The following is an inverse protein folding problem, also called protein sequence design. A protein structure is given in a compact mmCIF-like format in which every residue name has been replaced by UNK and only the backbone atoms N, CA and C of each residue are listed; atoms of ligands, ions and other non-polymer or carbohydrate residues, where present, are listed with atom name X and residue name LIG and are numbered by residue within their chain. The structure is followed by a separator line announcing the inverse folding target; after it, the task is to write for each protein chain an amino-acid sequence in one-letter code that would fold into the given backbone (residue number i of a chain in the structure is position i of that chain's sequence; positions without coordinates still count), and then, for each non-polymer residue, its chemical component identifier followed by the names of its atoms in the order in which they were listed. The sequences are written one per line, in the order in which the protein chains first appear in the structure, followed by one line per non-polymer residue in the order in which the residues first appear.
data_IF_202573640862
#
_entry.id   IF_202573640862
#
_cell.length_a   1.000
_cell.length_b   1.000
_cell.length_c   1.000
_cell.angle_alpha   90.00
_cell.angle_beta   90.00
_cell.angle_gamma   90.00
#
_symmetry.space_group_name_H-M   'P 1'
#
loop_
_entity.id
_entity.type
_entity.pdbx_description
1 polymer ?
#
# COMPACT_ATOMS: atom_id res chain seq x y z
N UNK A 1 17.68 -13.11 26.14
CA UNK A 1 16.59 -12.84 26.14
C UNK A 1 16.72 -13.12 24.75
N UNK A 2 16.04 -13.95 23.61
CA UNK A 2 16.61 -14.19 22.29
C UNK A 2 16.30 -12.71 21.30
N UNK A 3 17.35 -12.79 20.84
CA UNK A 3 17.72 -11.71 19.89
C UNK A 3 16.18 -11.41 19.14
N UNK A 4 15.05 -10.12 19.31
CA UNK A 4 13.65 -9.78 18.35
C UNK A 4 14.74 -9.66 17.16
N UNK A 5 14.15 -10.09 16.33
CA UNK A 5 14.84 -9.38 14.58
C UNK A 5 13.84 -8.56 14.38
N UNK A 6 14.18 -7.51 13.88
CA UNK A 6 13.50 -6.88 13.08
C UNK A 6 12.54 -7.33 11.53
N UNK A 7 11.35 -7.45 11.78
CA UNK A 7 10.20 -7.40 10.74
C UNK A 7 10.28 -6.47 9.51
N UNK A 8 10.22 -7.23 8.15
CA UNK A 8 10.66 -6.73 6.73
C UNK A 8 8.99 -6.77 6.79
N UNK A 9 8.58 -5.41 6.39
CA UNK A 9 7.32 -5.04 5.80
C UNK A 9 7.55 -4.31 4.17
N UNK A 10 7.13 -5.02 3.24
CA UNK A 10 6.76 -4.54 2.33
C UNK A 10 5.89 -2.90 2.27
N UNK A 11 6.42 -1.88 2.09
CA UNK A 11 5.69 -0.84 1.77
C UNK A 11 4.98 -1.28 0.37
N UNK A 12 2.90 -0.74 0.69
CA UNK A 12 2.30 -1.17 -0.67
C UNK A 12 2.34 -2.75 -1.59
N UNK A 13 2.66 -3.76 -0.61
CA UNK A 13 3.65 -4.48 -0.95
C UNK A 13 4.89 -4.41 -1.75
N UNK A 14 5.20 -4.18 -2.23
CA UNK A 14 6.28 -4.16 -3.12
C UNK A 14 5.95 -3.26 -4.76
N UNK A 15 4.92 -2.01 -4.85
CA UNK A 15 4.64 -1.63 -5.56
C UNK A 15 4.68 0.07 -5.80
N UNK A 16 4.49 0.78 -6.43
CA UNK A 16 4.60 2.08 -6.59
C UNK A 16 3.66 2.35 -7.52
N UNK A 17 3.36 3.73 -7.36
CA UNK A 17 2.37 4.63 -8.47
C UNK A 17 2.91 6.26 -8.54
N UNK A 18 4.26 6.54 -7.58
CA UNK A 18 5.00 7.70 -8.51
C UNK A 18 5.94 7.85 -9.51
N UNK A 19 5.93 8.87 -10.18
CA UNK A 19 6.84 9.01 -10.79
C UNK A 19 8.72 9.02 -10.98
N UNK A 20 9.33 7.98 -11.15
CA UNK A 20 10.32 7.62 -10.47
C UNK A 20 10.09 6.75 -9.44
N UNK A 21 9.66 5.85 -9.53
CA UNK A 21 9.41 4.97 -8.36
C UNK A 21 10.28 3.48 -8.37
N UNK A 22 10.53 3.12 -7.33
CA UNK A 22 12.01 2.09 -7.20
C UNK A 22 10.54 0.35 -7.45
N UNK A 23 10.12 0.46 -7.72
CA UNK A 23 9.14 -0.53 -8.58
C UNK A 23 8.43 -1.01 -9.80
N UNK A 24 8.58 -2.20 -10.42
CA UNK A 24 8.22 -1.77 -11.80
C UNK A 24 6.33 -2.63 -11.80
N UNK A 25 5.82 -2.79 -9.99
CA UNK A 25 4.04 -3.06 -10.08
C UNK A 25 3.64 -2.24 -9.99
N UNK A 26 2.53 -1.90 -9.85
CA UNK A 26 2.00 -1.30 -9.23
C UNK A 26 1.52 -0.98 -8.28
N UNK A 27 1.24 -0.10 -7.22
CA UNK A 27 1.05 0.12 -5.86
C UNK A 27 -0.17 -0.89 -5.33
N UNK A 28 -0.31 -1.59 -3.97
CA UNK A 28 -1.37 -1.78 -3.57
C UNK A 28 -2.40 -3.15 -4.32
N UNK A 29 -1.21 -3.49 -5.37
CA UNK A 29 -1.37 -4.58 -6.17
C UNK A 29 -1.65 -6.27 -5.74
N UNK A 30 -2.37 -7.08 -6.29
CA UNK A 30 -2.62 -8.40 -6.22
C UNK A 30 -1.34 -8.90 -6.16
N UNK A 31 -0.48 -8.32 -7.52
CA UNK A 31 0.52 -8.93 -7.90
C UNK A 31 2.12 -8.29 -7.07
N UNK A 32 1.72 -6.37 -6.56
CA UNK A 32 2.71 -6.52 -5.73
C UNK A 32 2.97 -6.92 -4.36
N UNK A 33 2.01 -7.27 -3.73
CA UNK A 33 1.53 -8.44 -2.78
C UNK A 33 2.38 -9.94 -2.63
N UNK A 34 2.00 -10.71 -4.58
CA UNK A 34 2.41 -11.58 -4.41
C UNK A 34 3.62 -11.28 -4.39
N UNK A 35 4.55 -10.44 -5.26
CA UNK A 35 5.95 -10.15 -5.18
C UNK A 35 6.58 -9.92 -4.18
N UNK A 36 6.17 -9.30 -3.44
CA UNK A 36 6.64 -8.84 -1.74
C UNK A 36 6.63 -10.58 -0.79
N UNK A 37 5.14 -11.24 -1.09
CA UNK A 37 5.81 -12.99 -0.16
C UNK A 37 6.23 -13.46 -1.06
N UNK A 38 6.50 -13.92 -2.34
CA UNK A 38 7.79 -14.41 -2.91
C UNK A 38 9.19 -14.29 -2.70
N UNK A 39 9.32 -12.70 -2.47
CA UNK A 39 10.42 -12.30 -2.05
C UNK A 39 10.64 -12.32 -0.25
N UNK A 40 9.89 -13.55 0.21
CA UNK A 40 10.04 -13.06 1.85
C UNK A 40 10.44 -12.04 2.62
N UNK A 41 9.34 -11.23 2.67
CA UNK A 41 9.01 -10.32 3.27
C UNK A 41 8.18 -10.99 4.65
N UNK A 42 8.48 -10.48 6.15
CA UNK A 42 7.08 -10.54 7.03
C UNK A 42 6.20 -10.34 6.96
N UNK A 43 5.51 -9.17 6.35
CA UNK A 43 4.58 -8.84 6.01
C UNK A 43 4.61 -7.78 4.76
N UNK A 44 3.01 -7.14 4.59
CA UNK A 44 2.89 -6.26 3.74
C UNK A 44 1.91 -5.06 4.09
N UNK A 45 2.65 -3.70 4.03
CA UNK A 45 1.90 -2.27 4.45
C UNK A 45 1.02 -1.55 3.07
N UNK A 46 -0.37 -1.80 3.65
CA UNK A 46 -1.47 -1.60 2.25
C UNK A 46 -1.80 0.12 3.04
N UNK A 47 -2.85 0.60 1.69
CA UNK A 47 -3.47 1.82 2.47
C UNK A 47 -4.96 1.46 1.86
N UNK A 48 -5.92 1.71 2.60
CA UNK A 48 -7.24 1.75 2.61
C UNK A 48 -8.02 3.09 2.84
N UNK A 49 -9.70 2.81 1.91
CA UNK A 49 -9.98 3.68 2.22
C UNK A 49 -11.70 3.28 1.91
N UNK A 50 -13.07 3.80 2.35
CA UNK A 50 -14.41 3.78 2.65
C UNK A 50 -14.67 4.21 1.10
N UNK A 51 -15.32 3.39 0.61
CA UNK A 51 -16.11 3.99 -0.78
C UNK A 51 -17.25 4.60 -0.59
N UNK A 52 -17.97 5.40 -1.86
CA UNK A 52 -19.44 5.57 -1.21
C UNK A 52 -20.35 4.69 -1.21
N UNK A 53 -20.02 3.46 -1.23
CA UNK A 53 -20.87 2.31 -1.10
C UNK A 53 -20.31 1.58 -0.03
N UNK A 54 -19.40 2.01 1.01
CA UNK A 54 -19.25 1.25 2.21
C UNK A 54 -18.43 -0.09 2.06
N UNK A 55 -17.78 0.24 0.98
CA UNK A 55 -16.42 -1.08 0.54
C UNK A 55 -15.22 -0.67 1.15
N UNK A 56 -14.16 -1.60 1.77
CA UNK A 56 -12.87 -1.20 1.73
C UNK A 56 -12.33 -1.84 0.83
N UNK A 57 -11.95 -0.32 -0.08
CA UNK A 57 -11.02 -0.73 -1.07
C UNK A 57 -9.07 -0.07 -0.88
N UNK A 58 -8.53 -1.20 -1.56
CA UNK A 58 -7.03 -0.66 -1.44
C UNK A 58 -6.29 -0.47 -2.82
N UNK A 59 -5.95 1.20 -2.28
CA UNK A 59 -5.77 2.17 -2.78
C UNK A 59 -4.61 3.38 -2.45
N UNK A 60 -3.54 3.54 -2.45
CA UNK A 60 -3.19 4.95 -1.84
C UNK A 60 -3.99 6.14 -2.46
N UNK A 61 -3.61 6.48 -3.61
CA UNK A 61 -4.36 7.82 -4.52
C UNK A 61 -3.06 8.52 -4.68
N UNK A 62 -3.89 9.80 -4.49
CA UNK A 62 -2.95 11.09 -4.02
C UNK A 62 -2.80 11.80 -2.83
N UNK A 63 -2.53 12.43 -2.43
CA UNK A 63 -2.23 13.34 -1.21
C UNK A 63 -3.50 13.56 -0.34
N UNK A 64 -4.32 14.31 -1.57
CA UNK A 64 -5.76 14.83 -1.42
C UNK A 64 -6.61 13.81 -1.97
N UNK A 65 -6.64 12.09 -1.57
CA UNK A 65 -7.34 11.33 -2.22
C UNK A 65 -8.07 10.94 -3.43
N UNK A 66 -7.69 11.76 -4.48
CA UNK A 66 -8.13 11.03 -6.07
C UNK A 66 -7.07 10.15 -6.39
N UNK A 67 -7.62 9.37 -7.41
CA UNK A 67 -7.35 8.03 -8.63
C UNK A 67 -6.34 8.08 -9.77
N UNK A 68 -5.68 9.59 -9.99
CA UNK A 68 -5.05 9.49 -11.11
C UNK A 68 -4.05 9.63 -11.30
N UNK A 69 -3.24 9.50 -10.38
CA UNK A 69 -1.58 8.73 -10.20
C UNK A 69 -1.10 7.42 -10.45
N UNK A 70 -2.61 6.51 -9.97
CA UNK A 70 -2.51 4.81 -9.71
C UNK A 70 -3.13 4.50 -10.59
N UNK A 71 -4.27 5.14 -10.91
CA UNK A 71 -5.11 4.46 -11.78
C UNK A 71 -4.95 5.24 -13.56
N UNK A 72 -5.44 4.41 -14.61
CA UNK A 72 -5.12 5.00 -15.80
C UNK A 72 -6.56 5.43 -16.08
N UNK A 73 -7.43 6.52 -16.13
CA UNK A 73 -8.99 7.05 -15.76
C UNK A 73 -8.87 7.69 -17.12
N UNK A 74 -10.18 8.04 -17.48
CA UNK A 74 -10.50 9.42 -18.39
C UNK A 74 -10.15 10.34 -18.34
N UNK A 75 -10.64 11.26 -19.10
CA UNK A 75 -10.07 12.78 -18.90
C UNK A 75 -11.57 13.76 -18.16
N UNK A 76 -11.50 13.97 -16.66
CA UNK A 76 -12.72 14.61 -16.32
C UNK A 76 -13.11 13.72 -14.88
N UNK A 77 -12.28 12.59 -14.85
CA UNK A 77 -12.33 11.61 -13.48
C UNK A 77 -11.23 11.85 -13.22
N UNK A 78 -10.29 12.50 -13.01
CA UNK A 78 -8.71 12.58 -12.59
C UNK A 78 -9.28 13.40 -11.17
N UNK A 79 -10.08 14.20 -11.02
CA UNK A 79 -10.59 14.84 -9.97
C UNK A 79 -10.90 14.32 -8.92
N UNK A 80 -11.89 13.07 -9.27
CA UNK A 80 -13.15 12.93 -8.48
C UNK A 80 -12.17 12.18 -7.24
N UNK A 81 -12.27 12.09 -6.00
CA UNK A 81 -12.12 11.60 -4.84
C UNK A 81 -12.38 9.89 -4.63
N UNK A 82 -11.62 9.33 -3.99
CA UNK A 82 -11.90 7.45 -3.84
C UNK A 82 -13.16 8.03 -3.09
N UNK A 83 -13.41 8.85 -1.81
CA UNK A 83 -14.42 8.63 -0.89
C UNK A 83 -15.90 8.87 -1.81
N UNK A 84 -16.01 9.27 -3.24
CA UNK A 84 -16.88 9.81 -3.76
C UNK A 84 -17.69 9.26 -5.20
N UNK A 85 -16.57 8.09 -5.09
CA UNK A 85 -17.20 6.81 -6.24
C UNK A 85 -17.09 5.44 -5.46
N UNK A 86 -18.13 4.83 -6.06
CA UNK A 86 -18.52 2.90 -5.64
C UNK A 86 -16.87 2.46 -5.90
N UNK A 87 -16.90 1.25 -5.19
CA UNK A 87 -15.78 0.31 -5.47
C UNK A 87 -16.03 -0.04 -7.17
N UNK A 88 -17.29 -0.09 -7.38
CA UNK A 88 -17.36 -1.13 -8.85
C UNK A 88 -16.84 0.32 -9.84
N UNK A 89 -16.86 1.50 -9.42
CA UNK A 89 -16.97 2.67 -10.70
C UNK A 89 -14.88 2.78 -10.21
N UNK A 90 -14.76 2.70 -9.22
CA UNK A 90 -13.42 2.67 -9.27
C UNK A 90 -12.30 1.36 -10.48
N UNK A 91 -12.66 0.18 -9.52
CA UNK A 91 -12.57 -1.50 -10.09
C UNK A 91 -13.10 -1.21 -11.83
N UNK A 92 -13.65 -0.29 -12.39
CA UNK A 92 -13.88 -0.07 -13.73
C UNK A 92 -12.39 0.60 -14.16
N UNK A 93 -11.62 1.33 -13.59
CA UNK A 93 -10.34 1.47 -14.25
C UNK A 93 -9.39 0.27 -13.94
N UNK A 94 -8.46 0.46 -14.42
CA UNK A 94 -6.62 -0.30 -14.83
C UNK A 94 -5.53 0.78 -13.95
N UNK A 95 -5.09 -0.25 -13.46
CA UNK A 95 -3.35 -0.07 -13.07
C UNK A 95 -2.76 0.73 -13.85
N UNK A 96 -1.97 2.05 -13.55
CA UNK A 96 -1.33 3.06 -14.64
C UNK A 96 -0.14 2.20 -14.51
N UNK A 97 0.56 2.47 -15.78
CA UNK A 97 1.81 1.77 -15.34
C UNK A 97 2.74 2.57 -14.89
N UNK A 98 3.24 2.04 -13.69
CA UNK A 98 4.48 2.33 -12.76
C UNK A 98 5.56 2.94 -13.69
N UNK A 99 6.29 4.40 -13.27
CA UNK A 99 7.48 4.62 -13.81
C UNK A 99 8.46 4.72 -13.56
N UNK A 100 9.10 3.50 -14.18
CA UNK A 100 10.23 3.26 -13.68
C UNK A 100 11.78 4.09 -14.05
N UNK A 101 12.49 4.46 -13.51
CA UNK A 101 13.79 4.85 -13.07
C UNK A 101 14.61 3.58 -14.04
N UNK A 102 14.01 2.45 -14.95
CA UNK A 102 15.22 1.57 -15.33
C UNK A 102 14.48 1.83 -16.79
N UNK A 103 13.75 2.50 -17.52
CA UNK A 103 12.91 2.80 -18.33
C UNK A 103 13.27 3.89 -19.66
N UNK A 104 14.60 4.84 -19.16
CA UNK A 104 14.47 5.94 -19.98
C UNK A 104 14.39 5.82 -21.56
N UNK A 105 14.27 4.44 -22.39
CA UNK A 105 13.62 4.25 -23.64
C UNK A 105 12.00 4.05 -23.91
N UNK A 106 11.32 4.45 -22.85
CA UNK A 106 9.77 4.29 -23.43
C UNK A 106 9.57 5.69 -23.40
N UNK A 107 9.70 6.92 -22.97
CA UNK A 107 9.78 8.41 -23.32
C UNK A 107 10.63 9.25 -24.07
N UNK A 108 11.85 8.78 -24.47
CA UNK A 108 12.62 9.41 -25.21
C UNK A 108 12.61 8.95 -26.85
N UNK A 109 11.41 9.86 -27.22
CA UNK A 109 11.14 9.84 -28.62
C UNK A 109 12.06 10.65 -29.68
N UNK A 110 13.31 10.14 -29.80
CA UNK A 110 14.09 11.46 -30.85
C UNK A 110 15.38 12.35 -30.08
N UNK A 111 16.45 11.57 -29.41
CA UNK A 111 17.26 12.58 -29.46
C UNK A 111 18.60 11.45 -30.06
N UNK A 112 19.03 11.93 -31.28
CA UNK A 112 20.26 11.64 -32.29
C UNK A 112 21.16 11.19 -31.92
N UNK A 113 21.75 9.97 -32.19
CA UNK A 113 23.37 10.36 -32.11
C UNK A 113 24.21 10.96 -31.58
N UNK A 114 24.74 10.49 -30.13
CA UNK A 114 26.00 10.68 -30.20
C UNK A 114 26.50 9.55 -29.05
N UNK A 115 27.42 8.91 -29.42
CA UNK A 115 28.66 7.98 -28.04
C UNK A 115 29.41 8.85 -27.71
N UNK A 116 28.71 9.24 -25.97
CA UNK A 116 29.49 8.85 -25.04
C UNK A 116 28.87 8.40 -23.58
N UNK A 117 29.42 7.64 -22.67
CA UNK A 117 29.04 7.86 -21.75
C UNK A 117 28.19 8.10 -21.09
N UNK A 118 26.42 7.15 -21.29
CA UNK A 118 25.39 7.83 -20.59
C UNK A 118 26.04 7.17 -19.32
N UNK A 119 26.24 7.15 -18.15
CA UNK A 119 25.82 7.42 -16.97
C UNK A 119 24.41 7.39 -16.89
N UNK A 120 23.77 6.65 -16.49
CA UNK A 120 22.10 6.85 -16.53
C UNK A 120 21.68 7.72 -15.44
N UNK A 121 21.37 9.15 -15.31
CA UNK A 121 20.87 9.49 -14.27
C UNK A 121 19.59 9.33 -13.53
N UNK A 122 20.00 8.45 -12.70
CA UNK A 122 18.32 8.19 -11.82
C UNK A 122 17.82 9.15 -11.41
N UNK A 123 16.50 9.07 -11.55
CA UNK A 123 15.39 10.29 -11.62
C UNK A 123 15.36 11.04 -10.16
N UNK A 124 16.32 10.09 -9.42
CA UNK A 124 16.33 11.33 -7.37
C UNK A 124 17.13 11.82 -8.14
N UNK A 125 18.26 11.67 -8.71
CA UNK A 125 19.58 12.63 -9.29
C UNK A 125 19.35 13.63 -10.09
N UNK A 126 18.02 13.47 -10.73
CA UNK A 126 17.71 14.69 -11.87
C UNK A 126 17.69 16.42 -11.14
N UNK A 127 17.28 17.22 -11.40
CA UNK A 127 17.55 19.02 -10.90
C UNK A 127 14.98 18.83 -10.60
N UNK A 128 15.50 19.53 -9.94
CA UNK A 128 13.93 19.33 -9.97
C UNK A 128 12.92 20.19 -10.93
N UNK A 129 13.69 20.80 -11.46
CA UNK A 129 13.00 21.61 -13.04
C UNK A 129 12.66 20.17 -13.71
N UNK A 130 13.71 19.56 -13.86
CA UNK A 130 13.73 17.94 -14.57
C UNK A 130 12.48 17.23 -13.92
N UNK A 131 12.40 17.11 -12.70
CA UNK A 131 11.47 16.38 -12.04
C UNK A 131 9.89 16.55 -12.07
N UNK A 132 9.68 17.58 -12.22
CA UNK A 132 8.34 18.18 -12.21
C UNK A 132 8.05 18.30 -13.86
N UNK A 133 8.93 18.25 -14.73
CA UNK A 133 8.35 18.33 -15.91
C UNK A 133 8.23 16.49 -15.89
N UNK A 134 9.30 15.90 -16.14
CA UNK A 134 8.62 14.65 -15.71
C UNK A 134 7.49 13.81 -15.41
N UNK A 135 7.31 14.52 -14.15
CA UNK A 135 6.13 14.10 -13.22
C UNK A 135 4.69 14.59 -14.07
N UNK A 136 4.93 15.83 -14.70
CA UNK A 136 3.81 16.09 -15.44
C UNK A 136 3.43 15.55 -16.63
N UNK A 137 4.45 14.93 -17.55
CA UNK A 137 4.37 13.60 -18.45
C UNK A 137 3.74 12.76 -18.12
N UNK A 138 3.80 12.03 -16.75
CA UNK A 138 3.64 10.84 -16.31
C UNK A 138 1.75 11.22 -15.42
N UNK A 139 1.64 12.15 -14.95
CA UNK A 139 0.57 12.22 -14.87
C UNK A 139 -0.79 13.06 -16.17
N UNK A 140 -0.11 13.44 -17.37
CA UNK A 140 -0.82 12.88 -18.33
C UNK A 140 -0.64 11.52 -19.11
N UNK A 141 0.06 10.42 -18.82
CA UNK A 141 -0.06 9.19 -19.20
C UNK A 141 -1.26 8.92 -18.88
N UNK A 142 -1.89 7.88 -20.21
CA UNK A 142 -2.88 6.89 -19.78
C UNK A 142 -2.38 5.24 -20.30
N UNK A 143 -1.20 5.55 -20.11
CA UNK A 143 -0.57 3.73 -20.19
C UNK A 143 -1.29 3.17 -19.21
N UNK A 144 -1.99 1.95 -19.18
CA UNK A 144 -2.45 0.67 -18.68
C UNK A 144 -1.42 0.00 -18.18
N UNK A 145 -0.60 -0.68 -17.60
CA UNK A 145 0.26 -1.38 -17.11
C UNK A 145 -0.10 -2.75 -17.57
N UNK A 146 1.19 -3.11 -18.18
CA UNK A 146 0.88 -4.76 -18.74
C UNK A 146 2.30 -5.22 -18.33
N UNK A 147 2.07 -6.26 -18.22
CA UNK A 147 3.61 -6.99 -17.82
C UNK A 147 2.68 -8.07 -17.63
N UNK A 148 3.20 -9.39 -19.10
CA UNK A 148 3.42 -10.98 -19.86
C UNK A 148 3.82 -11.55 -18.63
N UNK A 149 4.87 -11.18 -17.84
CA UNK A 149 5.98 -12.17 -16.89
C UNK A 149 4.49 -12.57 -15.62
N UNK A 150 3.64 -11.66 -15.48
CA UNK A 150 2.88 -12.12 -14.13
C UNK A 150 1.98 -12.81 -14.83
N UNK A 151 1.44 -13.08 -16.19
CA UNK A 151 0.42 -13.99 -16.23
C UNK A 151 0.83 -15.25 -15.90
N UNK A 152 1.53 -15.65 -16.48
CA UNK A 152 2.48 -16.81 -15.78
C UNK A 152 2.41 -17.20 -15.08
N UNK A 153 2.91 -16.35 -14.04
CA UNK A 153 3.14 -16.82 -11.88
C UNK A 153 1.33 -16.19 -11.77
N UNK A 154 0.91 -15.89 -12.09
CA UNK A 154 -0.83 -15.43 -12.03
C UNK A 154 -1.03 -17.09 -12.34
N UNK A 155 -0.79 -17.60 -13.54
CA UNK A 155 -1.63 -18.85 -13.76
C UNK A 155 -1.31 -20.16 -13.12
N UNK A 156 0.22 -19.82 -12.56
CA UNK A 156 0.68 -20.97 -11.47
C UNK A 156 -0.02 -20.91 -10.40
N UNK A 157 -0.31 -19.51 -9.64
CA UNK A 157 -0.81 -19.53 -8.45
C UNK A 157 -2.48 -19.75 -8.88
N UNK A 158 -3.55 -19.78 -9.76
CA UNK A 158 -4.43 -20.20 -9.93
C UNK A 158 -4.49 -21.60 -9.90
N UNK A 159 -3.62 -22.67 -10.48
CA UNK A 159 -3.32 -23.93 -11.26
C UNK A 159 -3.34 -24.22 -9.59
N UNK A 160 -2.10 -24.11 -8.85
CA UNK A 160 -2.29 -24.04 -7.53
C UNK A 160 -3.37 -24.51 -6.61
N UNK A 161 -4.16 -23.92 -6.78
CA UNK A 161 -5.21 -23.32 -5.73
C UNK A 161 -6.17 -24.55 -6.54
N UNK A 162 -6.15 -24.62 -7.60
CA UNK A 162 -7.75 -24.79 -8.56
C UNK A 162 -7.72 -26.75 -9.00
N UNK A 163 -6.11 -27.02 -7.88
CA UNK A 163 -6.34 -28.35 -8.14
C UNK A 163 -5.90 -29.73 -7.01
N UNK A 164 -5.91 -29.47 -5.96
CA UNK A 164 -5.38 -30.00 -4.32
C UNK A 164 -6.93 -30.65 -4.36
N UNK A 165 -8.21 -29.78 -4.36
CA UNK A 165 -9.60 -30.26 -3.20
C UNK A 165 -10.83 -31.08 -4.00
N UNK A 166 -10.85 -32.34 -3.96
CA UNK A 166 -11.93 -32.95 -4.91
C UNK A 166 -13.42 -32.34 -4.34
N UNK A 167 -14.43 -32.67 -5.26
CA UNK A 167 -15.17 -31.62 -5.54
C UNK A 167 -16.31 -32.22 -4.46
N UNK A 168 -16.44 -32.21 -3.01
CA UNK A 168 -16.88 -32.22 -1.65
C UNK A 168 -16.86 -31.56 -0.92
N UNK A 169 -15.80 -30.58 -0.52
CA UNK A 169 -15.45 -29.77 0.40
C UNK A 169 -15.52 -28.28 -0.04
N UNK A 170 -16.61 -28.09 -0.82
CA UNK A 170 -17.09 -26.59 -2.39
C UNK A 170 -17.40 -25.47 -1.58
N UNK A 171 -17.34 -25.39 -0.54
CA UNK A 171 -18.21 -24.04 0.03
C UNK A 171 -17.44 -22.77 0.94
N UNK A 172 -16.20 -23.42 1.38
CA UNK A 172 -15.56 -22.17 2.47
C UNK A 172 -13.91 -22.01 2.19
N UNK A 173 -13.16 -23.01 1.41
CA UNK A 173 -11.78 -22.28 1.32
C UNK A 173 -11.13 -22.41 -0.14
N UNK A 174 -11.71 -22.38 -1.27
CA UNK A 174 -10.77 -22.32 -2.92
C UNK A 174 -10.91 -21.04 -2.97
N UNK A 175 -10.77 -20.37 -4.23
CA UNK A 175 -10.29 -19.39 -4.85
C UNK A 175 -11.49 -18.93 -5.12
N UNK A 176 -12.69 -19.43 -5.27
CA UNK A 176 -14.31 -19.84 -5.56
C UNK A 176 -14.82 -19.06 -4.26
N UNK A 177 -14.20 -18.26 -3.33
CA UNK A 177 -14.91 -17.81 -2.66
C UNK A 177 -14.49 -16.18 -3.05
N UNK A 178 -13.14 -16.38 -3.30
CA UNK A 178 -12.78 -14.38 -4.16
C UNK A 178 -13.54 -13.73 -5.22
N UNK A 179 -14.38 -15.47 -6.28
CA UNK A 179 -15.56 -15.05 -7.14
C UNK A 179 -16.95 -15.03 -6.84
N UNK A 180 -17.18 -15.04 -5.03
CA UNK A 180 -18.61 -14.75 -4.80
C UNK A 180 -18.88 -13.53 -5.49
N UNK A 181 -20.03 -14.07 -6.67
CA UNK A 181 -21.11 -13.07 -7.15
C UNK A 181 -21.07 -11.46 -6.73
N UNK A 182 -19.68 -11.00 -7.55
CA UNK A 182 -19.56 -9.92 -7.94
C UNK A 182 -19.68 -9.32 -8.72
N UNK A 183 -20.40 -8.18 -9.72
CA UNK A 183 -20.85 -7.68 -10.45
C UNK A 183 -19.43 -7.21 -11.09
N UNK A 184 -19.52 -7.73 -12.17
CA UNK A 184 -17.74 -6.72 -13.07
C UNK A 184 -18.29 -5.94 -13.76
N UNK A 185 -17.41 -4.86 -13.98
CA UNK A 185 -17.31 -3.91 -14.61
C UNK A 185 -17.14 -3.86 -16.35
N UNK A 186 -15.70 -5.02 -16.22
CA UNK A 186 -15.11 -5.83 -17.03
C UNK A 186 -15.90 -6.35 -17.99
N UNK A 187 -16.95 -7.34 -17.92
CA UNK A 187 -17.75 -8.15 -18.41
C UNK A 187 -18.99 -8.11 -17.67
N UNK A 188 -19.93 -8.87 -18.19
CA UNK A 188 -21.46 -8.79 -18.34
C UNK A 188 -21.58 -10.08 -17.60
N UNK A 189 -21.02 -10.21 -16.04
CA UNK A 189 -21.54 -11.69 -15.26
C UNK A 189 -23.02 -11.95 -15.15
N UNK A 190 -23.84 -11.84 -15.53
CA UNK A 190 -25.65 -11.87 -15.31
C UNK A 190 -25.53 -12.73 -16.62
N UNK A 191 -25.03 -12.56 -17.75
CA UNK A 191 -25.02 -13.40 -19.00
C UNK A 191 -24.19 -14.62 -19.11
N UNK A 192 -23.04 -14.72 -18.55
CA UNK A 192 -22.74 -16.02 -17.84
C UNK A 192 -23.47 -17.34 -17.45
N UNK A 193 -23.04 -18.34 -18.62
CA UNK A 193 -24.25 -19.26 -18.13
C UNK A 193 -23.65 -20.46 -18.37
N UNK A 194 -23.49 -21.42 -18.41
CA UNK A 194 -23.30 -23.04 -18.19
C UNK A 194 -23.37 -23.31 -19.87
N UNK A 195 -24.31 -22.79 -21.00
CA UNK A 195 -24.17 -23.54 -21.83
C UNK A 195 -23.83 -22.03 -23.44
N UNK A 196 -22.94 -21.16 -22.28
CA UNK A 196 -22.17 -19.81 -23.45
C UNK A 196 -21.04 -20.64 -24.32
N UNK A 197 -21.16 -20.61 -25.61
CA UNK A 197 -19.88 -20.42 -26.37
C UNK A 197 -18.80 -19.32 -26.41
N UNK A 198 -17.88 -19.86 -26.33
CA UNK A 198 -16.67 -18.91 -26.29
C UNK A 198 -16.44 -17.75 -27.18
N UNK A 199 -16.97 -17.47 -28.07
CA UNK A 199 -17.79 -16.51 -28.58
C UNK A 199 -18.37 -15.23 -28.27
N UNK A 200 -19.41 -16.22 -27.89
CA UNK A 200 -20.25 -15.52 -26.70
C UNK A 200 -19.79 -14.78 -25.68
N UNK A 201 -18.62 -15.13 -24.99
CA UNK A 201 -18.43 -15.13 -23.62
C UNK A 201 -17.21 -13.82 -24.46
N UNK A 202 -16.51 -13.78 -25.19
CA UNK A 202 -15.39 -12.94 -26.10
C UNK A 202 -16.07 -11.24 -25.92
N UNK A 203 -17.37 -12.11 -26.58
CA UNK A 203 -18.83 -10.73 -26.96
C UNK A 203 -19.01 -10.20 -25.63
N UNK A 204 -19.17 -11.05 -24.86
CA UNK A 204 -19.74 -10.17 -23.08
C UNK A 204 -18.89 -9.69 -22.55
N UNK A 205 -17.35 -9.39 -23.16
CA UNK A 205 -16.34 -9.39 -22.05
C UNK A 205 -16.44 -7.21 -23.03
N UNK A 206 -17.41 -6.46 -22.26
CA UNK A 206 -17.38 -4.69 -22.07
C UNK A 206 -15.64 -4.13 -22.28
N UNK A 207 -14.88 -4.56 -21.35
CA UNK A 207 -13.71 -3.72 -21.24
C UNK A 207 -12.84 -4.44 -22.50
N UNK A 208 -12.04 -3.12 -23.33
CA UNK A 208 -11.25 -3.67 -24.42
C UNK A 208 -10.30 -4.05 -24.33
N UNK A 209 -9.59 -3.97 -23.25
CA UNK A 209 -8.39 -4.08 -22.66
C UNK A 209 -7.69 -5.68 -21.94
N UNK A 210 -9.16 -5.87 -21.38
CA UNK A 210 -9.20 -7.41 -20.76
C UNK A 210 -10.20 -8.22 -21.97
N UNK A 211 -10.65 -8.28 -23.25
CA UNK A 211 -10.71 -8.63 -24.27
C UNK A 211 -9.50 -9.17 -24.87
N UNK A 212 -8.51 -8.01 -25.25
CA UNK A 212 -7.75 -8.61 -25.74
C UNK A 212 -6.45 -9.39 -24.52
N UNK A 213 -6.67 -8.84 -23.48
CA UNK A 213 -6.04 -9.87 -22.58
C UNK A 213 -6.46 -11.70 -23.00
N UNK A 214 -7.74 -11.89 -22.35
CA UNK A 214 -8.46 -12.86 -23.12
C UNK A 214 -8.10 -13.34 -24.33
N UNK A 215 -8.21 -12.96 -25.35
CA UNK A 215 -7.68 -13.48 -26.76
C UNK A 215 -6.55 -13.59 -27.10
N UNK A 216 -5.39 -12.57 -26.26
CA UNK A 216 -4.36 -13.10 -26.53
C UNK A 216 -3.36 -14.08 -25.86
N UNK A 217 -4.00 -14.32 -24.66
CA UNK A 217 -3.64 -15.27 -23.74
C UNK A 217 -4.51 -16.61 -22.93
N UNK A 218 -5.22 -16.39 -23.11
CA UNK A 218 -6.56 -17.46 -22.52
C UNK A 218 -6.89 -18.08 -23.65
N UNK A 219 -7.81 -17.54 -24.37
CA UNK A 219 -8.47 -18.47 -26.04
C UNK A 219 -7.46 -19.57 -26.43
N UNK A 220 -6.04 -18.71 -26.35
CA UNK A 220 -4.92 -20.48 -26.87
C UNK A 220 -4.53 -20.84 -26.16
N UNK A 221 -5.13 -21.09 -24.89
CA UNK A 221 -5.00 -22.11 -24.43
C UNK A 221 -5.59 -23.50 -24.51
N UNK A 222 -5.23 -24.55 -24.07
CA UNK A 222 -6.18 -26.21 -24.47
C UNK A 222 -6.72 -26.25 -23.02
N UNK A 223 -7.45 -25.24 -22.58
CA UNK A 223 -8.39 -25.50 -21.74
C UNK A 223 -9.61 -25.36 -22.19
N UNK A 224 -10.49 -25.98 -21.28
CA UNK A 224 -12.01 -25.75 -21.21
C UNK A 224 -12.28 -25.00 -21.23
N UNK A 225 -13.48 -24.10 -21.89
CA UNK A 225 -14.27 -23.03 -21.37
C UNK A 225 -14.68 -22.49 -20.14
N UNK A 226 -14.76 -23.50 -19.13
CA UNK A 226 -15.32 -23.13 -17.63
C UNK A 226 -13.67 -22.78 -17.48
N UNK A 227 -12.76 -23.40 -17.67
CA UNK A 227 -11.75 -23.17 -17.00
C UNK A 227 -10.78 -21.84 -17.38
N UNK A 228 -10.88 -21.25 -18.47
CA UNK A 228 -10.95 -20.54 -18.87
C UNK A 228 -12.05 -19.08 -18.67
N UNK A 229 -12.66 -19.29 -18.67
CA UNK A 229 -13.87 -17.85 -18.27
C UNK A 229 -13.18 -17.67 -16.26
N UNK A 230 -13.10 -19.03 -15.43
CA UNK A 230 -12.67 -18.76 -14.16
C UNK A 230 -10.85 -18.08 -14.42
N UNK A 231 -10.58 -18.82 -14.64
CA UNK A 231 -8.66 -17.89 -15.06
C UNK A 231 -9.20 -16.62 -14.88
N UNK A 232 -9.65 -15.99 -16.69
CA UNK A 232 -10.05 -14.83 -16.56
C UNK A 232 -10.47 -13.88 -15.66
N UNK A 233 -11.67 -14.89 -14.80
CA UNK A 233 -11.85 -13.83 -13.64
C UNK A 233 -11.08 -13.56 -12.94
N UNK A 234 -10.02 -14.57 -12.58
CA UNK A 234 -8.83 -14.54 -11.72
C UNK A 234 -7.97 -13.21 -11.69
N UNK A 235 -7.58 -13.62 -13.37
CA UNK A 235 -6.40 -12.59 -14.05
C UNK A 235 -7.24 -11.02 -13.93
N UNK A 236 -8.39 -11.14 -13.92
CA UNK A 236 -8.72 -9.76 -13.73
C UNK A 236 -8.56 -9.34 -12.92
N UNK A 237 -8.69 -9.48 -11.69
CA UNK A 237 -8.44 -9.14 -10.08
C UNK A 237 -6.59 -8.41 -10.24
N UNK A 238 -5.87 -8.85 -10.93
CA UNK A 238 -4.44 -8.39 -10.44
C UNK A 238 -4.47 -7.00 -11.38
N UNK A 239 -5.48 -6.68 -12.32
CA UNK A 239 -5.16 -5.05 -12.91
C UNK A 239 -5.84 -3.90 -12.55
N UNK A 240 -6.73 -4.26 -11.39
CA UNK A 240 -7.32 -3.08 -10.76
C UNK A 240 -7.32 -2.78 -9.30
N UNK A 241 -7.83 -2.11 -8.47
CA UNK A 241 -7.73 -1.89 -7.36
C UNK A 241 -8.59 -2.93 -6.60
N UNK A 242 -7.87 -3.74 -5.45
CA UNK A 242 -8.63 -4.82 -4.83
C UNK A 242 -9.03 -4.42 -3.70
N UNK A 243 -10.52 -5.36 -3.25
CA UNK A 243 -10.76 -5.12 -1.78
C UNK A 243 -10.18 -5.48 -0.62
N UNK A 244 -10.09 -5.22 0.19
CA UNK A 244 -9.48 -5.53 1.23
C UNK A 244 -9.65 -7.10 1.33
N UNK A 245 -10.70 -7.75 1.36
CA UNK A 245 -11.16 -8.95 1.34
C UNK A 245 -10.34 -9.81 0.30
N UNK A 246 -10.05 -9.60 -1.08
CA UNK A 246 -9.11 -10.15 -1.77
C UNK A 246 -7.75 -10.23 -1.92
N UNK A 247 -7.28 -9.53 -0.68
CA UNK A 247 -5.78 -9.69 -0.54
C UNK A 247 -5.82 -10.36 0.50
N UNK A 248 -6.87 -10.65 1.70
CA UNK A 248 -6.66 -11.24 2.80
C UNK A 248 -7.19 -12.71 1.96
N UNK A 249 -7.80 -12.84 1.73
CA UNK A 249 -8.27 -14.15 1.11
C UNK A 249 -7.37 -15.25 0.38
N UNK A 250 -6.54 -14.20 -0.54
CA UNK A 250 -5.71 -14.80 -1.60
C UNK A 250 -4.46 -15.05 -0.96
N UNK A 251 -3.48 -14.56 0.35
CA UNK A 251 -2.33 -14.58 0.72
C UNK A 251 -2.36 -14.67 2.48
N UNK A 252 -3.58 -14.77 2.78
CA UNK A 252 -3.91 -15.42 3.70
C UNK A 252 -3.21 -14.84 4.96
N UNK A 253 -2.41 -16.33 5.87
CA UNK A 253 -1.23 -15.94 6.97
C UNK A 253 -0.24 -15.66 6.71
N UNK A 254 0.30 -16.17 5.00
CA UNK A 254 1.46 -15.97 4.61
C UNK A 254 2.45 -14.81 4.89
N UNK A 255 2.01 -13.95 5.43
CA UNK A 255 1.87 -12.00 5.32
C UNK A 255 1.03 -12.02 6.79
N UNK A 256 2.06 -10.92 7.55
CA UNK A 256 1.31 -9.89 8.28
C UNK A 256 0.51 -8.37 7.86
N UNK A 257 -0.24 -8.01 8.54
CA UNK A 257 -0.65 -6.75 7.18
C UNK A 257 -0.44 -5.13 8.56
N UNK A 258 -0.43 -4.33 7.80
CA UNK A 258 -0.58 -3.05 8.36
C UNK A 258 -1.41 -2.13 7.63
N UNK A 259 -2.69 -2.21 8.05
CA UNK A 259 -3.61 -1.89 7.45
C UNK A 259 -4.03 0.16 7.48
N UNK A 260 -3.51 0.65 6.76
CA UNK A 260 -3.40 2.20 6.71
C UNK A 260 -4.44 2.57 6.73
N UNK A 261 -5.46 3.31 7.47
CA UNK A 261 -6.43 3.74 7.14
C UNK A 261 -6.25 5.40 6.83
N UNK A 262 -7.11 5.42 5.62
CA UNK A 262 -6.82 6.92 4.56
C UNK A 262 -7.95 7.81 4.97
N UNK A 263 -7.88 9.15 4.24
CA UNK A 263 -9.25 9.82 4.22
C UNK A 263 -9.85 10.43 5.32
N UNK A 264 -11.17 11.11 5.23
CA UNK A 264 -11.82 11.56 5.60
C UNK A 264 -12.92 11.05 6.76
N UNK A 265 -13.01 9.57 6.27
CA UNK A 265 -14.33 8.97 7.10
C UNK A 265 -13.77 8.19 8.28
N UNK A 266 -13.82 9.11 9.77
CA UNK A 266 -13.87 8.51 11.16
C UNK A 266 -13.98 6.86 11.15
N UNK A 267 -15.17 6.99 10.34
CA UNK A 267 -15.81 5.76 10.68
C UNK A 267 -15.29 4.74 9.75
N UNK A 268 -14.17 4.49 8.87
CA UNK A 268 -13.81 3.70 8.44
C UNK A 268 -12.92 2.55 8.94
N UNK A 269 -12.69 3.12 9.92
CA UNK A 269 -12.22 1.63 10.90
C UNK A 269 -12.85 0.85 11.61
N UNK A 270 -14.19 1.18 11.50
CA UNK A 270 -15.16 0.32 11.67
C UNK A 270 -15.42 -0.75 11.00
N UNK A 271 -15.51 -0.29 9.58
CA UNK A 271 -15.59 -1.31 8.45
C UNK A 271 -14.69 -2.02 8.35
N UNK A 272 -13.87 -1.78 8.77
CA UNK A 272 -11.97 -2.81 8.78
C UNK A 272 -12.40 -3.49 9.84
N UNK A 273 -12.64 -3.32 10.51
CA UNK A 273 -12.83 -4.65 11.88
C UNK A 273 -14.04 -5.30 11.68
N UNK A 274 -14.90 -4.61 11.30
CA UNK A 274 -16.14 -5.61 10.49
C UNK A 274 -15.54 -7.01 9.46
N UNK A 275 -14.43 -6.64 8.55
CA UNK A 275 -14.36 -7.46 7.91
C UNK A 275 -13.03 -8.41 8.68
N UNK A 276 -12.46 -7.87 9.53
CA UNK A 276 -11.26 -8.54 10.04
C UNK A 276 -12.43 -9.27 10.91
N UNK A 277 -13.17 -9.70 11.95
CA UNK A 277 -14.03 -10.53 12.44
C UNK A 277 -13.86 -11.75 11.91
N UNK A 278 -13.79 -12.06 10.61
CA UNK A 278 -13.36 -13.24 10.02
C UNK A 278 -11.97 -13.69 9.92
N UNK A 279 -11.21 -12.82 9.97
CA UNK A 279 -9.41 -13.15 10.15
C UNK A 279 -8.85 -13.34 11.34
N UNK A 280 -9.29 -13.30 12.48
CA UNK A 280 -9.08 -13.21 14.01
C UNK A 280 -7.48 -13.97 13.94
N UNK A 281 -7.60 -14.72 13.41
CA UNK A 281 -6.19 -15.50 13.66
C UNK A 281 -4.88 -15.28 13.30
N UNK A 282 -5.03 -13.70 12.16
CA UNK A 282 -4.08 -13.32 11.38
C UNK A 282 -3.60 -12.44 11.99
N UNK A 283 -2.05 -11.81 11.46
CA UNK A 283 -1.05 -10.77 12.15
C UNK A 283 -1.54 -9.66 11.79
N UNK A 284 -2.55 -8.89 12.06
CA UNK A 284 -2.89 -7.66 11.59
C UNK A 284 -2.42 -6.20 12.88
N UNK A 285 -1.81 -5.14 12.61
CA UNK A 285 -2.08 -3.33 12.90
C UNK A 285 -2.94 -3.14 12.21
N UNK A 286 -3.22 -2.03 12.67
CA UNK A 286 -4.02 -0.89 12.09
C UNK A 286 -3.19 0.66 12.50
N UNK A 287 -3.18 0.92 10.92
CA UNK A 287 -2.18 2.65 11.46
C UNK A 287 -3.46 3.67 10.27
N UNK A 288 -2.74 4.84 11.16
CA UNK A 288 -3.31 6.02 10.07
C UNK A 288 -2.07 7.12 10.57
N UNK A 289 -2.03 7.92 9.89
CA UNK A 289 -1.47 9.75 10.02
C UNK A 289 -2.80 10.48 10.69
N UNK A 290 -4.37 10.09 10.10
CA UNK A 290 -4.93 11.11 10.85
C UNK A 290 -5.60 11.13 12.39
N UNK A 291 -4.88 11.01 13.71
CA UNK A 291 -5.36 11.48 14.31
C UNK A 291 -4.87 12.36 15.40
N UNK A 292 -5.62 13.00 16.69
CA UNK A 292 -4.88 13.85 17.14
C UNK A 292 -4.13 13.83 18.47
N UNK A 293 -3.35 15.23 18.71
CA UNK A 293 -2.02 15.13 19.31
C UNK A 293 -3.09 14.89 21.07
N UNK A 294 -2.59 14.50 22.15
CA UNK A 294 -3.07 14.62 23.52
C UNK A 294 -1.28 15.20 24.42
N UNK A 295 -1.84 16.19 25.23
CA UNK A 295 -0.54 16.76 25.65
C UNK A 295 -1.41 18.14 26.44
N UNK A 296 -0.52 18.81 27.19
CA UNK A 296 -1.27 20.00 27.84
C UNK A 296 -1.09 20.88 27.15
N UNK A 297 -2.17 22.01 26.83
CA UNK A 297 -2.11 23.68 26.06
C UNK A 297 -1.30 24.00 27.12
N UNK A 298 -0.89 24.37 28.46
CA UNK A 298 -0.12 25.47 28.61
C UNK A 298 1.32 24.61 29.11
N UNK A 299 1.74 23.93 28.57
CA UNK A 299 3.03 23.86 28.26
C UNK A 299 3.04 24.06 26.88
N UNK A 300 2.71 24.31 25.98
CA UNK A 300 3.03 24.48 24.56
C UNK A 300 2.80 25.71 24.66
N UNK A 301 4.63 26.67 24.35
CA UNK A 301 4.92 27.82 23.48
C UNK A 301 6.11 27.76 23.21
N UNK A 302 6.04 28.69 21.60
CA UNK A 302 7.13 28.42 20.54
C UNK A 302 7.56 28.24 19.52
N UNK A 303 7.17 26.55 19.42
CA UNK A 303 7.95 25.78 18.40
C UNK A 303 6.73 25.08 17.66
N UNK A 304 5.17 25.66 17.77
CA UNK A 304 4.21 25.76 17.30
C UNK A 304 3.21 26.55 17.22
N UNK A 305 2.51 27.58 16.28
CA UNK A 305 1.79 28.10 16.38
C UNK A 305 0.41 27.91 17.11
N UNK A 306 -0.39 27.06 17.50
CA UNK A 306 -1.31 26.37 17.72
C UNK A 306 -0.80 24.69 18.11
N UNK A 307 -1.12 24.21 19.38
CA UNK A 307 -0.80 22.78 19.61
C UNK A 307 -2.34 21.83 19.27
N UNK A 308 -3.47 22.85 18.53
CA UNK A 308 -4.36 21.69 18.09
C UNK A 308 -4.36 21.64 16.72
N UNK A 309 -3.39 22.27 16.07
CA UNK A 309 -3.29 22.15 14.65
C UNK A 309 -1.94 20.66 14.36
N UNK A 310 -1.77 20.34 14.65
CA UNK A 310 -1.06 18.83 15.21
C UNK A 310 -1.23 17.98 14.79
N UNK A 311 -1.47 16.84 14.03
CA UNK A 311 -0.93 16.90 12.81
C UNK A 311 -1.12 17.82 11.77
N UNK A 312 -0.37 18.85 10.96
CA UNK A 312 -0.63 20.36 10.46
C UNK A 312 -1.40 20.04 9.11
N UNK A 313 -1.05 18.28 8.68
CA UNK A 313 -1.71 18.00 7.48
C UNK A 313 -3.48 17.63 7.48
N UNK A 314 -3.25 17.18 9.01
CA UNK A 314 -4.99 17.04 8.83
C UNK A 314 -5.71 17.58 9.07
N UNK A 315 -6.19 18.32 8.42
CA UNK A 315 -7.34 20.05 8.29
C UNK A 315 -8.21 19.62 7.37
N UNK A 316 -9.68 19.80 8.06
CA UNK A 316 -10.38 19.82 9.16
C UNK A 316 -9.69 18.54 10.29
N UNK A 317 -9.56 18.44 11.36
CA UNK A 317 -8.84 17.65 12.02
C UNK A 317 -9.50 16.41 12.27
N UNK A 318 -9.72 15.09 11.87
CA UNK A 318 -9.84 13.73 11.33
C UNK A 318 -9.30 13.10 12.59
N UNK A 319 -9.87 11.95 13.36
CA UNK A 319 -9.68 10.60 14.22
C UNK A 319 -10.33 9.74 13.80
N UNK A 320 -8.93 9.20 13.17
CA UNK A 320 -9.46 7.83 12.81
C UNK A 320 -8.87 7.08 13.66
N UNK A 321 -8.23 7.28 14.15
CA UNK A 321 -7.89 5.80 15.53
C UNK A 321 -8.58 6.17 16.47
N UNK A 322 -9.45 7.39 16.95
CA UNK A 322 -9.89 6.71 17.98
C UNK A 322 -11.09 6.12 18.12
N UNK A 323 -11.96 5.80 16.87
CA UNK A 323 -13.24 4.86 16.54
C UNK A 323 -12.43 3.40 17.25
N UNK A 324 -11.04 2.85 16.96
CA UNK A 324 -10.56 2.03 17.03
C UNK A 324 -9.91 1.51 17.68
N UNK A 325 -9.11 2.77 18.88
CA UNK A 325 -7.98 2.72 19.84
C UNK A 325 -8.28 1.67 21.00
N UNK A 326 -9.50 0.90 21.35
CA UNK A 326 -9.95 0.03 21.70
C UNK A 326 -10.75 -1.07 21.40
N UNK A 327 -10.70 -1.60 20.16
CA UNK A 327 -11.06 -2.07 19.52
C UNK A 327 -11.59 -3.58 19.98
N UNK A 328 -12.85 -4.08 19.64
CA UNK A 328 -13.35 -5.60 20.43
C UNK A 328 -12.20 -6.60 19.80
N UNK A 329 -11.50 -6.69 19.14
CA UNK A 329 -10.76 -7.62 18.40
C UNK A 329 -9.49 -7.71 18.71
N UNK A 330 -9.21 -6.57 19.89
CA UNK A 330 -7.49 -6.37 20.21
C UNK A 330 -6.76 -6.67 19.12
N UNK A 331 -7.06 -5.70 17.89
CA UNK A 331 -5.96 -5.26 17.19
C UNK A 331 -4.81 -4.59 17.15
N UNK A 332 -3.45 -4.73 17.11
CA UNK A 332 -2.82 -3.22 17.83
C UNK A 332 -3.15 -2.08 16.59
N UNK A 333 -2.85 -1.17 17.60
CA UNK A 333 -3.17 0.30 17.03
C UNK A 333 -1.62 1.02 16.75
N UNK A 334 -1.25 1.24 15.69
CA UNK A 334 -0.28 2.33 15.36
C UNK A 334 -0.60 3.93 15.33
N UNK A 335 -0.05 4.58 15.49
CA UNK A 335 0.25 6.15 15.01
C UNK A 335 1.43 6.34 13.80
N UNK A 336 1.43 7.51 12.95
CA UNK A 336 2.04 7.20 12.01
C UNK A 336 2.79 8.80 12.15
N UNK A 337 4.12 9.36 12.02
CA UNK A 337 4.30 10.26 12.39
C UNK A 337 4.78 10.93 11.47
N UNK A 338 4.58 11.93 10.25
CA UNK A 338 5.27 12.58 8.68
C UNK A 338 6.61 12.95 9.60
N UNK A 339 7.38 13.31 8.42
CA UNK A 339 8.88 13.68 8.43
C UNK A 339 8.13 15.57 7.67
N UNK A 340 7.98 15.72 7.13
CA UNK A 340 6.90 16.73 6.81
C UNK A 340 6.46 17.91 7.52
N UNK A 341 6.95 18.11 8.91
CA UNK A 341 6.76 18.92 10.07
C UNK A 341 7.67 18.28 11.17
N UNK A 342 8.12 18.70 11.97
CA UNK A 342 8.62 18.91 13.10
C UNK A 342 7.85 17.96 14.00
N UNK A 343 8.51 16.95 14.74
CA UNK A 343 8.26 16.10 15.78
C UNK A 343 7.21 16.65 17.34
N UNK A 344 6.10 16.61 17.97
CA UNK A 344 6.24 16.91 19.05
C UNK A 344 7.24 16.16 20.27
N UNK A 345 7.14 16.84 21.30
CA UNK A 345 8.20 16.83 21.86
C UNK A 345 7.75 15.45 22.52
N UNK A 346 9.00 14.67 23.04
CA UNK A 346 8.60 13.12 23.42
C UNK A 346 7.38 12.69 24.76
N UNK A 347 7.74 13.53 25.49
CA UNK A 347 6.19 13.44 26.62
C UNK A 347 4.67 13.35 25.52
N UNK A 348 4.58 14.60 24.83
CA UNK A 348 3.41 14.52 24.25
C UNK A 348 2.70 12.95 23.07
N UNK A 349 3.96 12.79 22.74
CA UNK A 349 4.03 11.74 21.94
C UNK A 349 4.07 10.78 22.93
N UNK A 350 4.04 10.23 23.79
CA UNK A 350 3.78 8.95 24.61
C UNK A 350 2.84 9.21 25.31
N UNK A 351 2.40 10.58 25.68
CA UNK A 351 1.11 10.86 26.45
C UNK A 351 -0.37 10.12 24.81
N UNK A 352 0.42 10.67 23.85
CA UNK A 352 -1.01 10.37 22.98
C UNK A 352 -0.85 9.05 22.49
N UNK A 353 0.08 8.20 22.27
CA UNK A 353 0.45 6.81 21.98
C UNK A 353 -0.61 6.19 23.20
N UNK A 354 -0.54 6.61 24.90
CA UNK A 354 -1.26 6.06 25.58
C UNK A 354 -2.67 6.39 25.29
N UNK A 355 -3.04 7.77 25.79
CA UNK A 355 -5.01 7.73 25.16
C UNK A 355 -5.67 6.78 24.00
N UNK A 356 -4.54 6.76 22.92
CA UNK A 356 -5.41 5.95 21.75
C UNK A 356 -4.88 4.42 22.19
N UNK A 357 -4.73 4.01 23.03
CA UNK A 357 -3.61 2.50 23.53
C UNK A 357 -3.13 2.28 22.38
N UNK A 358 -1.95 2.95 22.01
CA UNK A 358 -1.24 2.55 20.60
C UNK A 358 -0.56 1.44 21.21
N UNK A 359 0.14 0.87 20.69
CA UNK A 359 1.15 0.15 20.58
C UNK A 359 2.25 -0.02 19.68
N UNK A 360 1.99 0.78 18.84
CA UNK A 360 2.74 0.78 17.73
C UNK A 360 3.34 2.43 17.37
N UNK A 361 4.41 2.92 17.35
CA UNK A 361 4.58 4.53 16.61
C UNK A 361 5.61 4.41 15.61
N UNK A 362 4.98 4.63 14.20
CA UNK A 362 5.79 5.17 12.97
C UNK A 362 6.12 6.00 12.59
N UNK A 363 7.49 6.47 12.53
CA UNK A 363 8.10 7.12 11.72
C UNK A 363 9.09 7.01 10.66
N UNK A 364 9.24 8.09 10.00
CA UNK A 364 10.00 7.87 8.55
C UNK A 364 11.12 8.06 8.77
N UNK A 365 11.82 6.88 7.94
CA UNK A 365 13.57 7.12 8.35
C UNK A 365 14.26 8.64 8.29
N UNK A 366 13.67 9.48 7.97
CA UNK A 366 14.21 11.01 8.15
C UNK A 366 14.69 11.34 9.88
N UNK A 367 13.59 10.08 11.01
CA UNK A 367 13.70 10.54 12.21
C UNK A 367 15.45 10.74 12.62
N UNK A 368 16.42 10.36 12.24
CA UNK A 368 17.48 10.58 12.53
C UNK A 368 18.03 11.67 12.43
N UNK A 369 17.24 12.93 11.51
CA UNK A 369 17.63 14.17 11.29
C UNK A 369 16.60 15.26 11.50
N UNK A 370 15.70 14.39 12.13
CA UNK A 370 14.28 15.68 13.31
C UNK A 370 14.85 15.93 14.33
N UNK A 371 14.36 16.98 14.69
CA UNK A 371 14.77 17.69 16.31
C UNK A 371 14.27 17.22 17.69
N UNK A 372 14.65 16.65 18.16
CA UNK A 372 14.04 14.97 19.30
C UNK A 372 14.11 15.89 20.46
N UNK A 373 13.19 16.36 21.66
CA UNK A 373 13.42 17.02 22.76
C UNK A 373 12.32 16.43 23.43
N UNK A 374 12.66 16.27 25.12
CA UNK A 374 11.98 16.18 25.97
C UNK A 374 12.09 17.29 27.03
N UNK A 375 10.81 17.71 27.56
CA UNK A 375 10.60 18.89 28.43
C UNK A 375 11.32 18.54 29.91
N UNK A 376 11.61 19.05 30.16
CA UNK A 376 11.98 18.56 31.90
C UNK A 376 12.12 20.36 32.56
N UNK A 377 11.28 20.39 33.73
CA UNK A 377 11.18 21.53 34.30
C UNK A 377 11.00 22.75 33.88
N UNK A 378 10.38 22.85 33.00
CA UNK A 378 9.98 23.83 31.43
C UNK A 378 11.09 24.12 30.64
N UNK A 379 11.73 23.50 30.54
CA UNK A 379 12.99 23.57 29.18
C UNK A 379 12.90 22.30 28.33
N UNK A 380 13.49 22.25 27.62
CA UNK A 380 13.92 21.52 26.37
C UNK A 380 15.12 20.87 26.57
N UNK A 381 15.06 19.37 26.21
CA UNK A 381 16.14 18.95 26.26
C UNK A 381 16.74 17.80 25.57
N UNK A 382 17.40 18.39 24.66
CA UNK A 382 17.26 17.81 23.33
C UNK A 382 17.81 16.18 23.43
N UNK A 383 17.24 14.89 23.23
CA UNK A 383 17.99 13.67 23.04
C UNK A 383 18.04 13.02 21.34
N UNK A 384 19.16 12.32 21.61
CA UNK A 384 19.18 11.50 20.46
C UNK A 384 18.15 10.23 20.12
N UNK A 385 17.85 9.96 19.01
CA UNK A 385 17.58 8.56 18.53
C UNK A 385 17.28 7.61 18.84
N UNK A 386 18.70 7.28 18.94
CA UNK A 386 18.71 5.93 19.79
C UNK A 386 18.14 6.28 21.29
N UNK A 387 18.48 7.25 22.38
CA UNK A 387 17.58 7.57 23.53
C UNK A 387 16.26 7.45 23.44
N UNK A 388 15.65 8.15 22.27
CA UNK A 388 13.95 8.02 21.78
C UNK A 388 13.40 6.99 21.92
N UNK A 389 13.87 5.82 20.77
CA UNK A 389 13.98 4.46 20.93
C UNK A 389 13.50 3.59 21.73
N UNK A 390 14.98 3.96 23.01
CA UNK A 390 15.03 2.81 23.88
C UNK A 390 13.67 3.46 24.78
N UNK A 391 13.21 4.98 25.08
CA UNK A 391 12.70 5.21 25.47
C UNK A 391 11.15 4.75 25.58
N UNK A 392 10.62 5.17 24.18
CA UNK A 392 9.71 4.21 23.55
C UNK A 392 9.56 2.49 23.86
N UNK A 393 10.65 1.81 23.57
CA UNK A 393 10.72 0.45 23.91
C UNK A 393 10.40 0.31 25.75
N UNK A 394 11.02 1.11 26.14
CA UNK A 394 11.00 1.01 27.79
C UNK A 394 9.52 1.68 28.28
N UNK A 395 8.76 2.14 27.45
CA UNK A 395 7.15 2.24 27.48
C UNK A 395 6.41 0.91 27.10
N UNK A 396 6.89 -0.10 26.59
CA UNK A 396 6.43 -1.39 25.86
C UNK A 396 5.86 -0.81 24.70
N UNK A 397 6.23 0.62 24.12
CA UNK A 397 5.85 0.74 22.81
C UNK A 397 6.71 0.35 21.08
N UNK A 398 6.15 -0.29 20.46
CA UNK A 398 7.28 -0.78 19.39
C UNK A 398 7.39 0.15 18.21
N UNK A 399 8.33 0.31 17.25
CA UNK A 399 8.63 1.34 16.66
C UNK A 399 8.56 0.33 14.67
N UNK A 400 8.14 1.15 13.72
CA UNK A 400 8.34 1.13 12.63
C UNK A 400 8.94 2.14 12.33
N UNK A 401 10.03 2.01 11.46
CA UNK A 401 10.63 2.47 10.25
C UNK A 401 10.40 2.90 8.90
N UNK A 402 9.44 3.95 8.39
CA UNK A 402 9.07 3.80 6.96
C UNK A 402 9.62 4.65 6.02
N UNK A 403 9.57 3.78 4.45
CA UNK A 403 10.48 5.11 3.66
C UNK A 403 8.86 5.35 2.69
N UNK A 404 9.47 6.64 2.18
CA UNK A 404 8.26 7.37 0.57
C UNK A 404 8.52 6.67 -0.09
N UNK A 405 7.57 6.63 -1.41
CA UNK A 405 7.73 6.35 -2.16
C UNK A 405 8.86 6.91 -3.29
N UNK A 406 9.19 7.88 -2.87
CA UNK A 406 10.05 8.68 -3.90
C UNK A 406 11.67 8.38 -3.07
N UNK A 407 11.43 7.61 -1.94
CA UNK A 407 12.95 7.72 -1.24
C UNK A 407 13.84 6.31 -2.12
N UNK A 408 15.06 7.03 -1.85
CA UNK A 408 16.27 6.03 -2.60
C UNK A 408 15.90 4.00 -2.10
N UNK A 409 16.20 4.43 -0.59
CA UNK A 409 15.57 2.81 0.32
C UNK A 409 17.40 2.99 0.55
N UNK A 410 18.20 3.44 0.85
CA UNK A 410 19.89 3.74 1.05
C UNK A 410 20.16 2.44 2.02
N UNK A 411 21.14 1.42 1.64
CA UNK A 411 21.53 0.11 2.56
C UNK A 411 21.68 0.95 4.03
N UNK A 412 22.43 1.90 4.00
CA UNK A 412 23.66 2.31 5.49
C UNK A 412 22.21 3.14 6.45
N UNK A 413 20.69 3.71 5.92
CA UNK A 413 19.43 3.84 6.34
C UNK A 413 19.08 3.25 7.12
N UNK A 414 18.93 1.83 6.62
CA UNK A 414 18.63 0.70 6.94
C UNK A 414 18.94 0.17 8.07
N UNK A 415 20.55 -0.47 7.69
CA UNK A 415 21.51 -0.90 8.69
C UNK A 415 21.42 -0.06 10.10
N UNK A 416 20.93 1.40 9.95
CA UNK A 416 20.83 2.55 11.01
C UNK A 416 19.98 2.01 12.15
N UNK A 417 18.98 1.81 11.13
CA UNK A 417 17.75 1.27 12.36
C UNK A 417 17.71 0.01 12.66
N UNK A 418 18.20 -0.81 11.50
CA UNK A 418 17.64 -2.25 12.82
C UNK A 418 19.19 -2.46 13.71
N UNK A 419 20.23 -2.08 13.83
CA UNK A 419 21.15 -2.08 14.56
C UNK A 419 20.41 -1.37 16.02
N UNK A 420 19.58 -0.59 16.00
CA UNK A 420 18.67 0.59 16.94
C UNK A 420 17.99 -0.61 17.27
N UNK A 421 17.51 -1.62 16.59
CA UNK A 421 16.54 -2.84 17.10
C UNK A 421 15.27 -2.43 17.05
N UNK A 422 15.00 -1.23 15.99
CA UNK A 422 13.76 -1.35 15.63
C UNK A 422 12.70 -2.54 15.36
N UNK A 423 11.09 -2.20 15.82
CA UNK A 423 10.60 -4.19 15.90
C UNK A 423 9.73 -4.10 14.04
N UNK A 424 10.66 -3.29 13.31
CA UNK A 424 9.70 -3.06 11.50
C UNK A 424 10.81 -2.22 10.98
N UNK A 425 10.75 -2.65 9.46
CA UNK A 425 11.07 -1.62 8.93
C UNK A 425 10.23 -2.15 7.38
N UNK A 426 9.75 -0.50 6.85
CA UNK A 426 8.73 -1.13 5.41
C UNK A 426 9.38 0.07 4.28
N UNK A 427 10.23 -0.51 3.97
CA UNK A 427 11.05 -0.31 2.71
C UNK A 427 10.37 -0.29 1.57
N UNK A 428 10.37 0.45 0.09
CA UNK A 428 10.02 0.40 -0.95
C UNK A 428 10.76 -1.47 -1.68
N UNK A 429 11.96 -0.66 -1.27
CA UNK A 429 12.94 -1.63 -1.60
C UNK A 429 13.39 -3.17 -1.15
N UNK A 430 12.83 -3.95 -1.03
CA UNK A 430 12.88 -5.02 -0.36
C UNK A 430 14.28 -5.67 -0.53
N UNK A 431 14.91 -5.81 -1.81
CA UNK A 431 16.49 -6.41 -1.83
C UNK A 431 17.36 -5.84 -1.03
N UNK A 432 17.45 -4.43 -0.79
CA UNK A 432 18.30 -3.46 -0.13
C UNK A 432 18.31 -4.17 1.21
N UNK A 433 17.22 -4.24 1.53
CA UNK A 433 16.38 -4.31 3.44
C UNK A 433 16.71 -5.85 3.90
N UNK A 434 16.88 -6.50 2.66
CA UNK A 434 17.12 -8.49 3.13
C UNK A 434 18.90 -8.04 3.10
N UNK A 435 19.44 -7.66 2.40
CA UNK A 435 21.45 -7.37 2.96
C UNK A 435 21.26 -6.54 3.77
N UNK A 436 20.55 -5.25 4.25
CA UNK A 436 20.84 -4.91 5.35
C UNK A 436 20.71 -5.87 6.11
N UNK A 437 19.66 -6.34 6.71
CA UNK A 437 19.36 -7.61 7.72
C UNK A 437 20.29 -8.56 8.03
N UNK A 438 20.77 -9.31 6.92
CA UNK A 438 21.53 -10.34 6.62
C UNK A 438 23.43 -9.81 7.66
N UNK A 439 23.61 -8.47 7.60
CA UNK A 439 24.32 -8.14 7.88
C UNK A 439 24.63 -7.07 8.80
N UNK A 440 23.32 -7.32 9.87
CA UNK A 440 23.10 -6.35 11.07
C UNK A 440 23.23 -7.62 12.07
#
# INVERSE_FOLDING_TARGET
MGRVKTALVGHRGSGTSTAGGTSIYPENSLYSFKYAKDSGVDGVELDVWLTKDNKVIIIHGTDDGRVYDTLSCTDGDENIHIEDMTAKEIQSYHFKEPWLIAKDNLFESQLENNNNNKDQIKFFNLEENIKSQKRKKYHQSRRVHKNMHEIEQIEHLFKEDDLTKNAKDKEENSLASIFQNNKSTHYNSEKINDNMTEDEFISNITCSYCKDLYIQHIQKKNDDLRTKILFFKFLSKFYYPPLLTDVLNLYKKDLSYDIELKGTKENLGKYVLDILENYKDYKIKISSFSWVLKGDESEFNNTYNDFKDYPKFNKPPIDQIGPVSNNRLNIPIALLFSDDEPLPNVTDILRTLDYYNAEWAHFSFRLKKQPLFIKCNNRPVDIITEEFIKLLHKNGKKVMIYWGSEDQDDYNDMLYYINMKVDSICPNRIDIAKAALQNS
#
